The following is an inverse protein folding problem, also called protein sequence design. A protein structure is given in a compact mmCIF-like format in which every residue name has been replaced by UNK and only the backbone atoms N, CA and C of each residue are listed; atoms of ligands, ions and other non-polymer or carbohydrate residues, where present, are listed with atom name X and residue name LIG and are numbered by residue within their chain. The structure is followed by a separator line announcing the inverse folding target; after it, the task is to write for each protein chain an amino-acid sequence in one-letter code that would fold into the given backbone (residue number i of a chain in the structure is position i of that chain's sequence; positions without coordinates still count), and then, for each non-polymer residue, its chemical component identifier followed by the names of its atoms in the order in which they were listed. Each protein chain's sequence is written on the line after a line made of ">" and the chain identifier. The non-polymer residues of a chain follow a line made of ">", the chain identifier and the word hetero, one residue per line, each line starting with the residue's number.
data_IF_255902358140
#
_entry.id   IF_255902358140
#
_cell.length_a   1.000
_cell.length_b   1.000
_cell.length_c   1.000
_cell.angle_alpha   90.00
_cell.angle_beta   90.00
_cell.angle_gamma   90.00
#
_symmetry.space_group_name_H-M   'P 1'
#
loop_
_entity.id
_entity.type
_entity.pdbx_description
1 polymer ?
#
# COMPACT_ATOMS: atom_id res chain seq x y z
N UNK A 1 38.85 -2.35 -41.51
CA UNK A 1 39.45 -3.25 -42.41
C UNK A 1 38.96 -4.79 -42.57
N UNK A 2 38.84 -5.06 -43.70
CA UNK A 2 38.11 -6.16 -44.28
C UNK A 2 36.70 -7.14 -44.12
N UNK A 3 35.60 -6.76 -44.68
CA UNK A 3 35.29 -6.89 -45.78
C UNK A 3 35.34 -8.74 -46.41
N UNK A 4 34.08 -8.94 -46.50
CA UNK A 4 34.06 -9.81 -47.77
C UNK A 4 33.25 -10.98 -47.80
N UNK A 5 32.61 -11.70 -47.97
CA UNK A 5 32.49 -13.00 -48.85
C UNK A 5 30.77 -13.60 -48.41
N UNK A 6 29.70 -12.84 -49.51
CA UNK A 6 29.25 -13.15 -50.69
C UNK A 6 28.96 -14.76 -50.98
N UNK A 7 27.75 -14.98 -51.17
CA UNK A 7 27.11 -15.77 -52.08
C UNK A 7 27.28 -17.50 -52.26
N UNK A 8 26.51 -18.00 -52.51
CA UNK A 8 26.29 -18.84 -53.79
C UNK A 8 24.76 -18.96 -52.96
N UNK A 9 24.10 -18.78 -54.38
CA UNK A 9 22.80 -19.57 -55.22
C UNK A 9 22.94 -21.15 -55.37
N UNK A 10 21.97 -22.28 -54.67
CA UNK A 10 21.78 -23.42 -55.96
C UNK A 10 20.00 -23.24 -56.17
N UNK A 11 19.60 -23.08 -57.23
CA UNK A 11 18.35 -23.75 -57.73
C UNK A 11 18.97 -25.24 -58.06
N UNK A 12 17.46 -26.05 -57.48
CA UNK A 12 17.26 -27.00 -58.70
C UNK A 12 16.22 -27.55 -58.32
N UNK A 13 15.06 -27.34 -58.92
CA UNK A 13 14.08 -28.57 -59.78
C UNK A 13 12.85 -29.28 -58.98
N UNK A 14 11.96 -28.53 -59.68
CA UNK A 14 10.63 -28.93 -59.83
C UNK A 14 10.37 -30.30 -60.10
N UNK A 15 10.29 -31.17 -59.25
CA UNK A 15 9.34 -33.20 -60.05
C UNK A 15 7.97 -33.05 -59.28
N UNK A 16 7.09 -33.10 -60.48
CA UNK A 16 5.34 -33.41 -60.35
C UNK A 16 5.51 -34.76 -59.41
N UNK A 17 4.90 -34.62 -58.64
CA UNK A 17 4.39 -36.32 -58.91
C UNK A 17 3.09 -36.55 -58.24
N UNK A 18 2.15 -36.89 -59.05
CA UNK A 18 0.82 -37.04 -58.98
C UNK A 18 -0.16 -37.32 -57.51
N UNK A 19 -1.27 -37.32 -57.71
CA UNK A 19 -2.32 -37.32 -56.81
C UNK A 19 -2.74 -38.63 -56.38
N UNK A 20 -2.61 -38.95 -54.93
CA UNK A 20 -3.65 -39.97 -54.92
C UNK A 20 -4.46 -39.12 -53.02
N UNK A 21 -5.19 -39.08 -53.15
CA UNK A 21 -6.27 -39.01 -52.31
C UNK A 21 -6.49 -40.10 -51.09
N UNK A 22 -5.90 -40.35 -50.14
CA UNK A 22 -6.67 -40.62 -49.05
C UNK A 22 -7.31 -39.91 -47.98
N UNK A 23 -8.30 -39.96 -47.82
CA UNK A 23 -9.03 -39.06 -46.82
C UNK A 23 -8.98 -39.93 -45.43
N UNK A 24 -8.30 -40.08 -44.77
CA UNK A 24 -8.21 -40.48 -43.09
C UNK A 24 -8.52 -39.10 -42.79
N UNK A 25 -10.24 -39.30 -41.91
CA UNK A 25 -10.93 -38.17 -41.27
C UNK A 25 -10.73 -38.72 -40.11
N UNK A 26 -8.87 -38.51 -39.01
CA UNK A 26 -8.62 -38.39 -37.59
C UNK A 26 -9.64 -37.78 -37.24
N UNK A 27 -10.95 -37.67 -36.55
CA UNK A 27 -11.66 -36.78 -35.42
C UNK A 27 -10.43 -36.78 -34.13
N UNK A 28 -10.08 -35.49 -34.05
CA UNK A 28 -9.39 -35.33 -33.18
C UNK A 28 -10.34 -34.16 -32.21
N UNK A 29 -10.83 -35.33 -31.54
CA UNK A 29 -11.41 -34.71 -29.64
C UNK A 29 -10.46 -33.54 -29.56
N UNK A 30 -10.49 -32.64 -29.40
CA UNK A 30 -9.63 -31.33 -28.63
C UNK A 30 -10.56 -31.83 -27.30
N UNK A 31 -10.06 -32.71 -26.43
CA UNK A 31 -10.52 -32.43 -24.94
C UNK A 31 -10.10 -30.86 -24.84
N UNK A 32 -10.60 -29.77 -24.29
CA UNK A 32 -10.49 -28.54 -23.78
C UNK A 32 -10.54 -29.34 -22.29
N UNK A 33 -9.16 -29.44 -21.70
CA UNK A 33 -9.23 -29.23 -20.77
C UNK A 33 -9.73 -27.73 -19.97
N UNK A 34 -11.15 -27.48 -19.63
CA UNK A 34 -10.88 -26.45 -19.46
C UNK A 34 -11.17 -26.68 -17.87
N UNK A 35 -9.88 -26.20 -17.47
CA UNK A 35 -9.63 -25.96 -16.21
C UNK A 35 -11.04 -25.24 -15.33
N UNK A 36 -11.29 -25.64 -14.59
CA UNK A 36 -12.49 -24.26 -13.90
C UNK A 36 -11.81 -23.28 -13.23
N UNK A 37 -11.94 -22.67 -13.83
CA UNK A 37 -10.84 -20.97 -13.68
C UNK A 37 -12.31 -20.78 -12.63
N UNK A 38 -11.54 -21.11 -11.02
CA UNK A 38 -12.24 -20.56 -10.06
C UNK A 38 -12.47 -18.87 -10.00
N UNK A 39 -13.50 -18.53 -10.55
CA UNK A 39 -14.05 -17.07 -10.58
C UNK A 39 -14.20 -16.58 -9.01
N UNK A 40 -12.85 -16.27 -8.45
CA UNK A 40 -12.19 -15.60 -7.03
C UNK A 40 -12.79 -14.24 -7.28
N UNK A 41 -13.25 -13.53 -8.07
CA UNK A 41 -13.22 -11.89 -8.47
C UNK A 41 -13.56 -11.09 -7.93
N UNK A 42 -15.42 -11.97 -6.68
CA UNK A 42 -16.08 -11.35 -6.04
C UNK A 42 -15.71 -11.13 -4.89
N UNK A 43 -15.23 -11.63 -4.23
CA UNK A 43 -13.87 -11.20 -2.73
C UNK A 43 -13.10 -10.41 -2.92
N UNK A 44 -12.03 -10.92 -3.79
CA UNK A 44 -11.41 -9.88 -4.24
C UNK A 44 -11.76 -8.35 -4.76
N UNK A 45 -12.57 -7.84 -5.51
CA UNK A 45 -13.14 -6.73 -5.78
C UNK A 45 -13.63 -6.22 -4.52
N UNK A 46 -14.82 -7.04 -3.70
CA UNK A 46 -15.21 -6.62 -2.51
C UNK A 46 -14.22 -5.97 -1.88
N UNK A 47 -12.99 -6.84 -1.21
CA UNK A 47 -12.04 -5.77 -0.46
C UNK A 47 -11.59 -5.19 -1.40
N UNK A 48 -11.24 -4.74 -2.22
CA UNK A 48 -10.65 -3.59 -3.25
C UNK A 48 -11.67 -2.39 -2.98
N UNK A 49 -12.81 -2.48 -3.17
CA UNK A 49 -14.14 -1.67 -2.94
C UNK A 49 -13.75 -1.11 -1.10
N UNK A 50 -13.92 -1.88 -0.45
CA UNK A 50 -13.60 -1.82 1.14
C UNK A 50 -12.25 -1.20 1.56
N UNK A 51 -11.20 -1.57 0.98
CA UNK A 51 -9.63 -1.14 0.77
C UNK A 51 -10.08 1.06 0.20
N UNK A 52 -10.93 0.82 -0.90
CA UNK A 52 -10.79 2.31 -1.11
C UNK A 52 -11.83 2.97 -0.58
N UNK A 53 -12.07 3.07 0.10
CA UNK A 53 -13.10 3.70 1.36
C UNK A 53 -12.25 4.21 2.68
N UNK A 54 -11.49 2.64 2.92
CA UNK A 54 -10.80 2.99 4.23
C UNK A 54 -9.83 3.81 3.67
N UNK A 55 -9.27 3.63 2.67
CA UNK A 55 -8.21 4.78 2.25
C UNK A 55 -8.87 6.60 2.09
N UNK A 56 -9.91 6.79 1.70
CA UNK A 56 -10.41 7.96 2.38
C UNK A 56 -10.24 8.61 3.03
N UNK A 57 -10.60 7.62 4.25
CA UNK A 57 -10.88 7.61 5.98
C UNK A 57 -9.21 8.30 6.42
N UNK A 58 -8.24 7.14 6.03
CA UNK A 58 -7.01 7.43 6.09
C UNK A 58 -6.36 8.86 5.79
N UNK A 59 -6.72 8.90 4.60
CA UNK A 59 -5.91 9.95 4.18
C UNK A 59 -6.72 11.54 4.98
N UNK A 60 -8.49 11.47 5.35
CA UNK A 60 -8.75 12.24 6.27
C UNK A 60 -8.83 12.47 7.59
N UNK A 61 -7.65 10.92 8.35
CA UNK A 61 -6.99 11.00 9.63
C UNK A 61 -5.87 11.98 9.40
N UNK A 62 -4.93 11.80 8.22
CA UNK A 62 -3.70 12.49 8.10
C UNK A 62 -3.94 13.91 7.95
N UNK A 63 -4.95 14.56 7.42
CA UNK A 63 -5.35 15.91 7.61
C UNK A 63 -5.72 16.66 8.32
N UNK A 64 -6.94 15.89 9.57
CA UNK A 64 -7.26 16.05 10.64
C UNK A 64 -5.97 15.93 11.95
N UNK A 65 -5.06 15.67 11.52
CA UNK A 65 -3.97 15.37 12.42
C UNK A 65 -2.99 16.47 11.67
N UNK A 66 -2.65 16.83 10.58
CA UNK A 66 -2.28 17.75 10.11
C UNK A 66 -2.21 19.44 10.25
N UNK A 67 -4.07 19.48 10.80
CA UNK A 67 -4.88 20.45 10.65
C UNK A 67 -4.94 20.94 12.05
N UNK A 68 -4.06 19.74 12.95
CA UNK A 68 -4.25 19.85 14.79
C UNK A 68 -5.91 19.79 15.00
N UNK A 69 -6.59 19.37 14.02
CA UNK A 69 -7.89 19.02 14.38
C UNK A 69 -8.22 17.28 15.29
N UNK A 70 -8.23 17.31 15.95
CA UNK A 70 -8.06 15.82 16.75
C UNK A 70 -9.65 15.73 17.02
N UNK A 71 -10.62 16.38 16.94
CA UNK A 71 -12.14 16.28 17.52
C UNK A 71 -12.42 15.37 15.87
N UNK A 72 -12.02 15.91 14.33
CA UNK A 72 -12.08 15.78 13.17
C UNK A 72 -11.68 13.96 13.51
N UNK A 73 -10.27 14.25 13.52
CA UNK A 73 -9.47 12.95 13.81
C UNK A 73 -10.14 11.30 14.41
N UNK A 74 -10.37 12.05 16.06
CA UNK A 74 -11.45 11.04 16.62
C UNK A 74 -12.78 10.46 16.28
N UNK A 75 -13.54 11.71 15.23
CA UNK A 75 -14.24 10.44 14.27
C UNK A 75 -14.31 9.38 13.67
N UNK A 76 -13.17 9.53 13.00
CA UNK A 76 -12.73 8.33 12.65
C UNK A 76 -12.01 7.17 12.81
N UNK A 77 -12.38 7.03 14.42
CA UNK A 77 -10.98 6.30 15.04
C UNK A 77 -12.13 5.76 15.79
N UNK A 78 -11.81 4.37 16.18
CA UNK A 78 -12.94 3.49 16.99
C UNK A 78 -12.59 3.68 18.72
N UNK A 79 -14.00 3.74 19.32
CA UNK A 79 -13.66 4.00 20.63
C UNK A 79 -12.81 2.30 21.13
N UNK A 80 -12.97 1.53 20.62
CA UNK A 80 -11.80 0.67 20.56
C UNK A 80 -10.66 0.23 20.32
N UNK A 81 -10.06 1.31 19.59
CA UNK A 81 -8.76 1.24 18.78
C UNK A 81 -7.74 0.54 20.05
N UNK A 82 -6.43 -0.05 19.03
CA UNK A 82 -5.57 -0.40 19.91
C UNK A 82 -4.19 0.05 18.41
N UNK A 83 -3.85 1.30 19.20
CA UNK A 83 -2.45 1.55 18.64
C UNK A 83 -1.30 1.15 19.18
N UNK A 84 -0.08 0.37 18.01
CA UNK A 84 0.99 0.18 18.68
C UNK A 84 1.94 0.36 17.80
N UNK A 85 2.96 1.28 18.85
CA UNK A 85 4.25 1.88 18.58
C UNK A 85 5.17 0.89 18.03
N UNK A 86 6.03 0.92 17.59
CA UNK A 86 7.26 0.43 17.20
C UNK A 86 8.73 0.89 17.58
N UNK A 87 8.79 2.25 18.95
CA UNK A 87 9.51 2.26 19.32
C UNK A 87 10.47 1.50 20.25
N UNK A 88 11.77 1.58 21.07
CA UNK A 88 11.88 0.55 21.96
C UNK A 88 11.39 1.10 23.38
N UNK A 89 10.78 0.66 24.16
CA UNK A 89 10.95 0.88 25.76
C UNK A 89 8.83 1.56 25.51
N UNK A 90 8.06 1.67 24.37
CA UNK A 90 7.46 2.45 24.32
C UNK A 90 5.97 0.97 25.10
N UNK A 91 4.83 1.74 25.41
CA UNK A 91 3.80 0.05 25.70
C UNK A 91 3.41 -0.26 24.64
N UNK A 92 3.71 -1.78 24.90
CA UNK A 92 3.02 -2.04 23.53
C UNK A 92 1.61 -2.13 22.47
N UNK A 93 1.09 -1.69 23.77
CA UNK A 93 -0.56 -1.00 22.83
C UNK A 93 -1.44 -0.34 23.50
N UNK A 94 -2.13 0.99 23.26
CA UNK A 94 -2.32 1.83 23.60
C UNK A 94 -3.70 2.18 22.70
N UNK A 95 -4.55 2.65 23.82
CA UNK A 95 -6.17 3.28 23.71
C UNK A 95 -6.52 4.08 22.96
N UNK A 96 -7.36 5.20 22.07
CA UNK A 96 -7.88 5.87 21.30
C UNK A 96 -7.43 7.41 22.32
N UNK A 97 -8.02 7.20 23.34
CA UNK A 97 -7.48 8.87 24.37
C UNK A 97 -6.35 8.60 24.89
N UNK A 98 -5.75 7.63 25.11
CA UNK A 98 -3.94 7.76 25.26
C UNK A 98 -3.59 8.12 23.90
N UNK A 99 -3.74 7.79 22.50
CA UNK A 99 -3.10 8.08 21.45
C UNK A 99 -3.48 9.45 21.18
N UNK A 100 -4.42 9.92 21.43
CA UNK A 100 -5.00 11.17 20.98
C UNK A 100 -4.04 11.92 22.25
N UNK A 101 -4.12 12.02 23.09
CA UNK A 101 -3.58 12.36 24.57
C UNK A 101 -1.64 12.86 23.69
N UNK A 102 -0.86 11.86 23.21
CA UNK A 102 0.07 11.36 22.76
C UNK A 102 0.21 12.36 21.24
N UNK A 103 -0.70 12.68 20.60
CA UNK A 103 -1.23 13.44 19.39
C UNK A 103 -1.01 15.10 19.80
N UNK A 104 -1.52 14.81 20.87
CA UNK A 104 -1.96 16.16 21.42
C UNK A 104 -0.70 17.08 21.80
N UNK A 105 0.17 16.27 22.71
CA UNK A 105 1.62 16.35 23.10
C UNK A 105 2.55 16.92 21.85
N UNK A 106 2.37 16.20 20.82
CA UNK A 106 2.93 16.36 19.46
C UNK A 106 2.76 17.37 18.39
N UNK A 107 1.56 17.88 18.75
CA UNK A 107 1.20 19.21 18.55
C UNK A 107 1.86 20.62 19.36
N UNK A 108 1.70 20.38 20.59
CA UNK A 108 2.56 21.37 20.79
C UNK A 108 3.78 21.43 20.88
N UNK A 109 4.18 20.68 20.13
CA UNK A 109 6.02 21.15 20.01
C UNK A 109 6.02 21.01 18.23
N UNK A 110 5.73 20.91 17.34
CA UNK A 110 5.76 21.08 16.29
C UNK A 110 4.33 21.65 15.22
N UNK A 111 4.83 22.69 14.38
CA UNK A 111 3.55 23.63 13.47
C UNK A 111 4.37 23.29 12.10
N UNK A 112 3.11 23.78 11.32
CA UNK A 112 2.85 23.61 9.94
C UNK A 112 3.11 22.06 8.95
N UNK A 113 2.57 21.27 10.16
CA UNK A 113 2.78 20.07 9.77
C UNK A 113 1.68 19.55 8.34
N UNK A 114 2.70 19.01 7.41
CA UNK A 114 2.05 18.88 6.14
C UNK A 114 2.53 16.90 5.68
N UNK A 115 1.62 16.48 5.70
CA UNK A 115 1.52 15.16 4.70
C UNK A 115 2.08 15.43 3.50
N UNK A 116 3.07 15.08 2.92
CA UNK A 116 3.79 14.90 1.30
C UNK A 116 3.93 13.10 0.89
N UNK A 117 3.45 13.03 -0.61
CA UNK A 117 3.73 11.78 -1.46
C UNK A 117 3.03 10.82 -0.83
N UNK A 118 2.04 10.78 -0.20
CA UNK A 118 0.82 10.00 0.64
C UNK A 118 0.32 8.78 -0.56
N UNK A 119 1.47 7.59 -0.12
CA UNK A 119 0.84 6.84 -0.99
C UNK A 119 0.16 5.37 -0.07
N UNK A 120 -0.98 5.16 -0.75
CA UNK A 120 -1.99 3.94 -0.09
C UNK A 120 -1.98 2.89 -0.63
N UNK A 121 -1.84 2.00 -0.25
CA UNK A 121 -1.96 0.13 -0.73
C UNK A 121 -2.74 -0.40 -0.03
N UNK A 122 -3.17 -1.35 -0.54
CA UNK A 122 -4.25 -2.44 0.40
C UNK A 122 -3.26 -3.27 1.05
N UNK A 123 -3.49 -3.39 2.43
CA UNK A 123 -3.49 -4.63 3.02
C UNK A 123 -3.67 -5.46 2.81
N UNK A 124 -3.03 -6.89 2.95
CA UNK A 124 -3.14 -8.34 2.36
C UNK A 124 -3.32 -9.80 3.36
N UNK A 125 -4.08 -10.62 3.34
CA UNK A 125 -4.11 -11.28 4.45
C UNK A 125 -2.63 -12.35 4.05
N UNK A 126 -2.21 -12.25 5.65
CA UNK A 126 -0.75 -13.50 5.33
C UNK A 126 -0.97 -14.95 5.02
N UNK A 127 -1.98 -15.19 5.14
CA UNK A 127 -2.47 -16.52 4.58
C UNK A 127 -2.86 -16.88 3.07
N UNK A 128 -3.76 -15.81 2.55
CA UNK A 128 -4.14 -15.98 1.02
C UNK A 128 -3.41 -15.60 0.15
N UNK A 129 -2.46 -14.22 0.54
CA UNK A 129 -2.01 -13.27 -0.07
C UNK A 129 -2.74 -12.13 -0.50
N UNK A 130 -4.09 -12.54 -0.50
CA UNK A 130 -5.16 -11.47 -0.89
C UNK A 130 -6.12 -10.33 -0.43
N UNK A 131 -6.14 -9.08 -1.15
CA UNK A 131 -6.82 -8.08 -0.75
C UNK A 131 -7.77 -8.07 0.53
N UNK A 132 -7.55 -7.45 1.58
CA UNK A 132 -8.44 -7.97 3.07
C UNK A 132 -9.12 -6.59 3.34
N UNK A 133 -8.81 -4.97 2.91
CA UNK A 133 -9.46 -4.01 3.25
C UNK A 133 -8.49 -3.12 3.66
N UNK A 134 -8.05 -3.91 4.68
CA UNK A 134 -6.88 -2.93 5.43
C UNK A 134 -5.84 -1.74 4.42
N UNK A 135 -5.24 -0.87 4.87
CA UNK A 135 -4.38 0.31 4.33
C UNK A 135 -3.21 0.56 4.76
N UNK A 136 -2.22 0.20 4.04
CA UNK A 136 -0.47 0.34 4.02
C UNK A 136 -0.30 1.84 3.74
N UNK A 137 -0.34 2.43 4.31
CA UNK A 137 0.14 4.19 3.92
C UNK A 137 2.12 4.41 4.45
N UNK A 138 2.62 5.41 2.86
CA UNK A 138 3.63 6.00 2.88
C UNK A 138 3.61 7.11 2.86
N UNK A 139 4.04 8.09 3.84
CA UNK A 139 4.03 9.62 4.13
C UNK A 139 5.40 9.71 4.51
N UNK A 140 5.54 10.59 3.48
CA UNK A 140 6.82 12.11 3.99
C UNK A 140 6.03 13.28 4.15
N UNK A 141 6.09 13.37 5.86
CA UNK A 141 5.41 14.66 6.56
C UNK A 141 6.80 15.42 6.87
N UNK A 142 6.18 17.05 6.52
CA UNK A 142 6.98 18.10 7.17
C UNK A 142 6.42 18.63 8.26
N UNK A 143 7.40 19.81 9.04
CA UNK A 143 6.60 20.05 10.57
C UNK A 143 8.23 20.94 10.78
N UNK A 144 7.40 22.57 11.26
CA UNK A 144 8.23 23.29 12.14
C UNK A 144 8.53 22.91 13.59
N UNK A 145 9.49 22.85 13.99
CA UNK A 145 9.87 22.28 15.20
C UNK A 145 9.34 23.78 16.12
N UNK A 146 9.17 23.90 17.23
CA UNK A 146 9.21 25.07 17.96
C UNK A 146 10.56 26.10 18.28
N UNK A 147 11.44 25.32 17.64
CA UNK A 147 12.79 26.21 18.28
C UNK A 147 12.81 26.46 16.71
N UNK A 148 11.95 26.47 15.61
CA UNK A 148 12.28 26.87 14.44
C UNK A 148 13.33 25.76 13.40
N UNK A 149 13.36 24.49 13.78
CA UNK A 149 14.04 23.32 13.12
C UNK A 149 12.93 23.24 11.66
N UNK A 150 13.38 23.10 10.41
CA UNK A 150 12.55 22.19 9.30
C UNK A 150 12.90 21.03 9.82
N UNK A 151 11.96 20.42 9.71
CA UNK A 151 11.67 18.40 10.05
C UNK A 151 11.01 18.14 9.01
N UNK A 152 12.10 17.06 8.60
CA UNK A 152 11.30 15.74 7.23
C UNK A 152 11.55 14.70 8.04
N UNK A 153 10.08 14.06 7.66
CA UNK A 153 10.21 12.40 8.09
C UNK A 153 9.92 11.42 7.43
N UNK A 154 10.21 10.29 7.43
CA UNK A 154 9.53 9.46 6.72
C UNK A 154 8.71 8.44 7.66
N UNK A 155 7.44 8.05 6.96
CA UNK A 155 6.37 7.52 8.45
C UNK A 155 5.95 6.27 7.18
N UNK A 156 5.84 4.70 7.66
CA UNK A 156 4.83 4.03 7.11
C UNK A 156 4.11 3.40 8.62
N UNK A 157 2.42 3.20 8.24
CA UNK A 157 1.45 3.00 8.51
C UNK A 157 0.85 1.87 8.40
N UNK A 158 0.27 0.72 9.01
CA UNK A 158 -0.78 -0.13 8.85
C UNK A 158 -2.12 0.07 9.67
N UNK A 159 -3.55 -0.05 8.82
CA UNK A 159 -4.40 0.31 9.37
C UNK A 159 -5.62 -0.73 9.32
N UNK A 160 -6.46 -1.06 9.87
CA UNK A 160 -7.29 -1.64 9.99
C UNK A 160 -8.75 -1.17 10.63
N UNK A 161 -9.49 -1.48 9.66
CA UNK A 161 -10.91 -1.24 10.01
C UNK A 161 -12.02 -1.54 10.06
N UNK A 162 -13.18 -1.38 10.76
CA UNK A 162 -14.47 -2.52 11.15
C UNK A 162 -15.19 -1.93 10.04
N UNK A 163 -16.27 -2.36 9.92
CA UNK A 163 -17.73 -2.43 8.87
C UNK A 163 -18.27 -1.06 8.50
N UNK A 164 -18.07 -0.10 9.96
CA UNK A 164 -18.61 1.37 10.16
C UNK A 164 -17.46 2.49 9.27
N UNK A 165 -16.14 1.55 8.46
CA UNK A 165 -14.91 2.41 8.08
C UNK A 165 -14.37 3.08 9.46
N UNK A 166 -14.31 2.73 10.64
CA UNK A 166 -13.67 3.38 12.07
C UNK A 166 -12.31 2.58 11.76
N UNK A 167 -11.60 3.34 12.31
CA UNK A 167 -9.68 2.66 12.25
C UNK A 167 -10.08 2.41 13.87
N UNK A 168 -9.12 0.36 13.73
CA UNK A 168 -9.97 -0.02 14.74
C UNK A 168 -8.33 -0.85 15.53
N UNK A 169 -7.15 -0.77 14.21
CA UNK A 169 -5.97 -1.31 14.89
C UNK A 169 -4.94 0.34 13.94
N UNK A 170 -4.02 0.36 14.55
CA UNK A 170 -2.74 1.36 14.04
C UNK A 170 -1.22 1.00 13.99
N UNK A 171 -0.44 0.21 13.36
CA UNK A 171 1.04 -0.18 13.39
C UNK A 171 1.47 1.28 12.88
N UNK A 172 2.78 1.96 13.29
CA UNK A 172 3.12 2.80 12.91
C UNK A 172 4.82 3.07 13.24
N UNK A 173 5.40 3.33 12.32
CA UNK A 173 6.94 3.08 12.02
C UNK A 173 7.32 4.64 11.71
N UNK A 174 8.02 5.13 12.54
CA UNK A 174 8.66 6.47 12.11
C UNK A 174 9.43 6.63 13.41
N UNK A 175 10.83 7.42 13.10
CA UNK A 175 11.51 7.97 14.18
C UNK A 175 10.99 9.00 15.22
N UNK A 176 10.07 8.73 15.62
CA UNK A 176 9.40 10.04 17.04
C UNK A 176 10.47 10.44 17.94
N UNK A 177 11.24 9.94 18.26
CA UNK A 177 12.32 10.21 18.93
C UNK A 177 13.54 11.26 18.87
N UNK A 178 13.68 11.11 17.23
CA UNK A 178 14.57 11.85 16.44
C UNK A 178 13.54 13.21 16.10
N UNK A 179 12.11 13.27 15.73
CA UNK A 179 11.32 13.88 15.45
C UNK A 179 11.33 15.26 16.61
N UNK A 180 10.88 14.42 17.92
CA UNK A 180 10.92 15.11 19.25
C UNK A 180 11.89 16.02 19.38
N UNK A 181 13.31 15.91 19.48
CA UNK A 181 14.12 15.86 19.78
C UNK A 181 14.77 17.00 19.07
N UNK A 182 14.20 17.18 17.72
CA UNK A 182 14.98 17.86 16.50
C UNK A 182 13.48 19.05 16.60
N UNK A 183 12.77 18.94 17.01
CA UNK A 183 11.66 19.95 17.56
C UNK A 183 11.81 20.80 18.65
N UNK A 184 12.61 20.60 19.42
CA UNK A 184 12.44 20.55 20.81
C UNK A 184 14.09 21.77 21.06
N UNK A 185 14.82 20.27 20.90
CA UNK A 185 16.71 20.96 21.19
C UNK A 185 16.98 22.36 20.80
N UNK A 186 17.71 23.11 21.41
CA UNK A 186 18.44 24.39 20.76
C UNK A 186 18.65 23.67 19.10
N UNK A 187 19.03 24.85 18.50
CA UNK A 187 19.98 24.58 16.91
C UNK A 187 21.72 24.89 17.48
N UNK A 188 22.07 23.88 17.15
CA UNK A 188 23.44 23.87 17.09
C UNK A 188 24.55 24.66 16.30
#
# INVERSE_FOLDING_TARGET
>A
MFQILKNNLFQTKNKKMKKTILVMATAITLFACSTPQATTTGSDDAAMATFKENAKVTTAVFEAFANKDLQTWSSYVSDTLKAHGAGYGLEATIGKEELKKRLEGLHSIVNNIKANDIQLYPGVDSVTYKPNGDVRAYVRWTDDGINGAKIEHKYYGVFKFNKDHKMTETDEFMDISGVIKAATEPKK
#
